data_IF_675205596769
#
_entry.id   IF_675205596769
#
_cell.length_a   1.000
_cell.length_b   1.000
_cell.length_c   1.000
_cell.angle_alpha   90.00
_cell.angle_beta   90.00
_cell.angle_gamma   90.00
#
_symmetry.space_group_name_H-M   'P 1'
#
loop_
_entity.id
_entity.type
_entity.pdbx_description
1 polymer ?
#
# COMPACT_ATOMS: atom_id res chain seq x y z
N UNK A 1 5.19 14.75 -19.55
CA UNK A 1 4.34 15.24 -18.65
C UNK A 1 4.63 15.23 -17.46
N UNK A 2 3.37 16.10 -16.81
CA UNK A 2 3.66 16.84 -15.34
C UNK A 2 2.61 16.28 -14.66
N UNK A 3 3.01 15.38 -13.52
CA UNK A 3 2.13 15.04 -12.68
C UNK A 3 2.32 15.10 -11.66
N UNK A 4 0.94 15.49 -11.07
CA UNK A 4 1.05 15.73 -9.35
C UNK A 4 0.37 14.61 -8.16
N UNK A 5 1.56 14.26 -6.96
CA UNK A 5 0.81 13.54 -6.16
C UNK A 5 0.37 13.97 -5.09
N UNK A 6 -0.67 13.41 -4.13
CA UNK A 6 -0.79 14.13 -3.37
C UNK A 6 -0.81 13.23 -2.13
N UNK A 7 -0.46 13.76 -1.08
CA UNK A 7 -0.05 12.68 -0.37
C UNK A 7 1.77 11.79 -0.55
N UNK A 8 2.49 11.89 0.54
CA UNK A 8 4.10 12.12 0.74
C UNK A 8 4.11 10.46 1.45
N UNK A 9 2.62 9.78 1.95
CA UNK A 9 2.68 8.39 2.03
C UNK A 9 3.45 7.79 1.40
N UNK A 10 3.62 6.37 1.84
CA UNK A 10 4.51 5.54 1.17
C UNK A 10 4.16 5.32 0.09
N UNK A 11 3.25 4.83 -0.48
CA UNK A 11 2.55 4.32 -1.71
C UNK A 11 2.84 5.63 -2.94
N UNK A 12 2.00 6.56 -1.92
CA UNK A 12 2.54 8.05 -3.00
C UNK A 12 3.93 8.42 -3.50
N UNK A 13 4.99 7.99 -2.38
CA UNK A 13 6.42 8.34 -2.54
C UNK A 13 7.05 7.72 -3.38
N UNK A 14 6.69 6.13 -3.31
CA UNK A 14 7.12 5.21 -4.08
C UNK A 14 6.43 5.60 -5.96
N UNK A 15 5.25 5.66 -6.09
CA UNK A 15 4.82 5.88 -6.94
C UNK A 15 4.87 7.46 -7.81
N UNK A 16 5.67 8.64 -7.06
CA UNK A 16 6.09 9.58 -7.39
C UNK A 16 7.73 9.44 -8.09
N UNK A 17 8.74 8.72 -7.14
CA UNK A 17 9.67 8.71 -7.63
C UNK A 17 10.06 7.67 -8.71
N UNK A 18 9.25 6.48 -8.89
CA UNK A 18 9.02 5.99 -10.10
C UNK A 18 9.19 6.39 -11.38
N UNK A 19 7.67 7.59 -11.19
CA UNK A 19 7.39 8.19 -12.35
C UNK A 19 7.76 9.51 -12.59
N UNK A 20 9.18 9.97 -11.60
CA UNK A 20 9.78 11.06 -12.19
C UNK A 20 10.98 10.59 -12.43
N UNK A 21 11.13 9.16 -12.93
CA UNK A 21 12.28 8.75 -13.54
C UNK A 21 12.24 9.39 -15.22
N UNK A 22 10.91 9.55 -15.28
CA UNK A 22 10.34 10.21 -16.96
C UNK A 22 9.75 10.69 -17.02
N UNK A 23 9.36 11.50 -15.77
CA UNK A 23 7.92 12.63 -15.79
C UNK A 23 8.36 13.43 -14.94
N UNK A 24 7.98 15.11 -15.45
CA UNK A 24 8.20 15.87 -14.07
C UNK A 24 7.13 15.53 -12.84
N UNK A 25 7.80 15.09 -11.78
CA UNK A 25 6.61 15.16 -10.93
C UNK A 25 6.61 16.14 -9.65
N UNK A 26 5.51 16.29 -9.16
CA UNK A 26 5.32 16.94 -7.77
C UNK A 26 4.88 16.27 -6.82
N UNK A 27 5.33 16.58 -5.25
CA UNK A 27 4.15 15.45 -4.63
C UNK A 27 3.89 16.62 -3.14
N UNK A 28 2.90 16.85 -3.35
CA UNK A 28 2.17 17.45 -2.21
C UNK A 28 1.65 16.92 -1.19
N UNK A 29 2.15 17.21 -0.04
CA UNK A 29 1.37 16.98 1.79
C UNK A 29 1.28 17.41 2.67
N UNK A 30 0.23 17.14 3.53
CA UNK A 30 -0.43 18.23 4.15
C UNK A 30 0.40 18.33 5.57
N UNK A 31 1.78 17.66 5.63
CA UNK A 31 2.46 17.61 6.77
C UNK A 31 3.74 18.12 6.61
N UNK A 32 3.71 19.23 7.03
CA UNK A 32 4.89 20.19 6.62
C UNK A 32 6.67 19.17 6.91
N UNK A 33 6.58 18.72 8.40
CA UNK A 33 7.81 18.24 8.13
C UNK A 33 8.26 16.99 7.44
N UNK A 34 7.01 16.14 6.72
CA UNK A 34 7.48 15.15 5.32
C UNK A 34 8.10 15.56 4.06
N UNK A 35 7.44 17.65 3.90
CA UNK A 35 7.70 18.18 3.01
C UNK A 35 9.65 18.64 2.72
N UNK A 36 9.76 19.43 3.99
CA UNK A 36 11.11 19.44 4.28
C UNK A 36 12.10 18.42 4.54
N UNK A 37 11.69 17.19 5.22
CA UNK A 37 12.30 15.79 4.51
C UNK A 37 12.33 15.40 3.26
N UNK A 38 11.33 15.17 2.16
CA UNK A 38 11.80 15.32 1.02
C UNK A 38 12.53 16.16 -0.12
N UNK A 39 11.51 17.65 0.68
CA UNK A 39 13.20 18.71 -0.15
C UNK A 39 14.82 18.37 0.03
N UNK A 40 14.67 17.79 1.45
CA UNK A 40 16.18 17.70 1.82
C UNK A 40 16.54 16.19 1.29
N UNK A 41 16.03 16.11 0.03
CA UNK A 41 16.33 14.39 -0.07
C UNK A 41 16.69 13.32 0.90
N UNK A 42 15.61 13.05 2.04
CA UNK A 42 16.39 12.36 3.33
C UNK A 42 14.16 11.92 2.95
N UNK A 43 14.68 10.24 3.13
CA UNK A 43 13.28 9.34 3.12
C UNK A 43 12.58 9.72 4.69
N UNK A 44 10.92 9.72 4.98
CA UNK A 44 10.68 10.14 6.08
C UNK A 44 10.27 8.74 6.50
N UNK A 45 10.44 7.88 6.21
CA UNK A 45 10.41 6.34 6.43
C UNK A 45 12.12 5.47 6.68
N UNK A 46 12.54 5.21 8.53
CA UNK A 46 13.19 4.73 8.64
C UNK A 46 13.26 3.14 8.91
N UNK A 47 14.34 1.94 8.46
CA UNK A 47 14.41 0.84 8.07
C UNK A 47 15.17 0.22 9.06
N UNK A 48 15.02 -0.97 9.67
CA UNK A 48 15.52 -2.22 10.56
C UNK A 48 15.13 -3.47 10.89
N UNK A 49 13.91 -4.11 10.44
CA UNK A 49 13.09 -5.08 10.95
C UNK A 49 12.73 -5.74 9.95
N UNK A 50 12.49 -5.94 9.19
CA UNK A 50 12.02 -6.31 7.88
C UNK A 50 11.95 -7.63 8.40
N UNK A 51 13.04 -8.59 8.09
CA UNK A 51 12.89 -10.05 8.08
C UNK A 51 12.16 -10.90 8.89
N UNK A 52 11.97 -9.92 9.92
CA UNK A 52 11.12 -11.05 10.59
C UNK A 52 9.37 -10.84 10.35
N UNK A 53 8.75 -9.74 9.90
CA UNK A 53 7.35 -10.01 10.01
C UNK A 53 7.26 -10.41 8.25
N UNK A 54 7.77 -11.19 6.82
CA UNK A 54 7.67 -12.17 6.00
C UNK A 54 7.45 -13.45 6.33
N UNK A 55 8.36 -13.41 7.19
CA UNK A 55 7.55 -14.68 8.42
C UNK A 55 6.77 -15.06 8.94
N UNK A 56 5.64 -14.23 9.38
CA UNK A 56 4.51 -14.45 10.15
C UNK A 56 3.64 -15.14 8.69
N UNK A 57 3.21 -16.39 9.60
CA UNK A 57 2.86 -17.21 9.01
C UNK A 57 1.02 -16.64 8.34
N UNK A 58 0.52 -15.31 8.57
CA UNK A 58 -0.47 -14.99 8.74
C UNK A 58 -0.75 -13.50 7.53
N UNK A 59 -0.91 -14.30 6.31
CA UNK A 59 -0.93 -12.87 5.65
C UNK A 59 -2.76 -13.30 5.07
N UNK A 60 -3.30 -12.53 6.21
CA UNK A 60 -5.14 -12.72 5.65
C UNK A 60 -5.24 -12.43 4.63
N UNK A 61 -4.85 -11.62 3.48
CA UNK A 61 -5.71 -11.42 2.35
C UNK A 61 -5.12 -13.11 1.19
N UNK A 62 -3.89 -13.50 1.41
CA UNK A 62 -3.66 -15.27 0.74
C UNK A 62 -4.64 -16.01 1.55
N UNK A 63 -4.39 -16.08 2.80
CA UNK A 63 -5.90 -16.84 3.26
C UNK A 63 -6.89 -16.55 2.33
N UNK A 64 -7.60 -15.42 2.46
CA UNK A 64 -8.89 -14.86 1.97
C UNK A 64 -9.24 -15.49 0.40
N UNK A 65 -7.90 -15.19 -0.55
CA UNK A 65 -7.51 -15.88 -1.56
C UNK A 65 -7.76 -17.11 -2.07
N UNK A 66 -6.99 -18.30 -0.98
CA UNK A 66 -7.11 -19.50 -1.02
C UNK A 66 -8.53 -19.83 -1.08
N UNK A 67 -8.95 -19.56 0.34
CA UNK A 67 -10.47 -20.09 0.42
C UNK A 67 -11.36 -19.42 -0.25
N UNK A 68 -11.31 -18.60 -1.13
CA UNK A 68 -11.90 -17.57 -2.21
C UNK A 68 -12.23 -18.80 -3.83
N UNK A 69 -10.95 -19.25 -3.48
CA UNK A 69 -10.47 -19.91 -5.06
C UNK A 69 -10.69 -21.82 -4.63
N UNK A 70 -10.66 -21.71 -3.40
CA UNK A 70 -10.66 -23.50 -2.65
C UNK A 70 -9.66 -24.14 -3.47
N UNK A 71 -8.21 -23.18 -3.40
CA UNK A 71 -6.92 -23.92 -3.66
C UNK A 71 -5.72 -23.27 -2.73
N UNK A 72 -4.79 -23.76 -2.56
CA UNK A 72 -3.37 -23.46 -1.56
C UNK A 72 -2.80 -22.78 -3.18
N UNK A 73 -2.48 -21.47 -2.64
CA UNK A 73 -1.19 -20.84 -3.18
C UNK A 73 0.07 -21.83 -2.87
N UNK A 74 0.95 -21.82 -4.20
CA UNK A 74 2.15 -21.98 -3.98
C UNK A 74 3.27 -20.66 -3.90
N UNK A 75 3.52 -20.50 -2.72
CA UNK A 75 3.67 -19.09 -2.01
C UNK A 75 5.18 -19.10 -2.41
N UNK A 76 5.98 -18.41 -3.19
CA UNK A 76 7.30 -18.23 -3.52
C UNK A 76 7.93 -17.18 -3.12
N UNK A 77 8.29 -17.14 -1.53
CA UNK A 77 9.18 -15.84 -0.94
C UNK A 77 10.27 -15.26 -1.92
N UNK A 78 9.88 -13.93 -2.12
CA UNK A 78 10.89 -13.19 -2.45
C UNK A 78 11.67 -12.31 -1.10
N UNK A 79 13.23 -11.60 -1.14
CA UNK A 79 13.55 -10.15 -0.74
C UNK A 79 12.75 -9.08 -1.06
N UNK A 80 13.00 -8.53 -0.04
CA UNK A 80 11.96 -7.39 -0.30
C UNK A 80 13.35 -6.22 -1.63
N UNK A 81 11.93 -5.74 -2.60
CA UNK A 81 12.50 -4.90 -3.45
C UNK A 81 12.52 -3.54 -3.05
N UNK A 82 13.39 -3.02 -3.68
CA UNK A 82 13.84 -1.78 -3.98
C UNK A 82 12.77 -0.79 -3.76
N UNK A 83 12.45 -0.36 -2.49
CA UNK A 83 11.28 0.86 -2.72
C UNK A 83 9.53 0.21 -2.43
N UNK A 84 10.30 -1.31 -1.42
CA UNK A 84 9.47 -1.64 -0.69
C UNK A 84 8.79 -0.90 0.79
N UNK A 85 8.08 -0.90 1.49
CA UNK A 85 7.78 -0.77 3.09
C UNK A 85 7.46 -2.25 3.93
N UNK A 86 7.93 -1.64 4.90
CA UNK A 86 7.51 -2.94 5.99
C UNK A 86 6.30 -3.24 6.29
N UNK A 87 5.46 -1.46 6.95
CA UNK A 87 4.27 -1.57 7.10
C UNK A 87 3.86 -0.53 7.28
N UNK A 88 2.86 0.23 6.76
CA UNK A 88 2.29 1.32 6.74
C UNK A 88 0.40 0.90 6.65
N UNK A 89 -0.01 2.14 7.58
CA UNK A 89 -1.30 2.11 7.91
C UNK A 89 -2.12 3.63 7.53
N UNK A 90 -2.62 3.57 7.16
CA UNK A 90 -3.80 5.37 7.40
C UNK A 90 -3.85 5.33 8.80
N UNK A 91 -3.70 6.35 9.38
CA UNK A 91 -4.66 7.33 10.40
C UNK A 91 -5.97 7.40 9.65
N UNK A 92 -6.95 7.59 10.18
CA UNK A 92 -8.19 7.79 9.43
C UNK A 92 -8.84 8.60 10.97
N UNK A 93 -8.11 8.83 11.67
CA UNK A 93 -9.05 9.15 13.14
C UNK A 93 -9.80 11.00 12.63
N UNK A 94 -8.72 11.79 11.80
CA UNK A 94 -9.16 12.87 11.43
C UNK A 94 -10.43 12.62 10.40
N UNK A 95 -10.17 11.69 9.34
CA UNK A 95 -11.26 11.41 8.18
C UNK A 95 -12.78 10.89 9.04
N UNK A 96 -12.50 10.17 9.85
CA UNK A 96 -13.81 9.64 10.71
C UNK A 96 -14.66 10.91 10.92
N UNK A 97 -13.36 11.78 12.14
CA UNK A 97 -14.06 12.79 12.41
C UNK A 97 -14.78 13.93 11.84
N UNK A 98 -14.09 14.29 10.54
CA UNK A 98 -14.65 15.23 9.49
C UNK A 98 -16.00 14.16 8.78
N UNK A 99 -16.07 13.29 8.44
CA UNK A 99 -16.75 12.52 7.37
C UNK A 99 -18.26 11.58 8.41
N UNK A 100 -17.36 11.22 9.35
CA UNK A 100 -18.30 10.24 10.33
C UNK A 100 -18.16 8.42 9.74
N UNK A 101 -17.61 8.37 8.48
CA UNK A 101 -17.63 7.45 7.95
C UNK A 101 -16.27 6.53 8.73
N UNK A 102 -16.55 5.03 8.50
CA UNK A 102 -15.19 3.96 8.59
C UNK A 102 -15.82 2.83 7.51
N UNK A 103 -14.55 2.49 6.58
CA UNK A 103 -14.54 0.99 6.30
C UNK A 103 -15.24 0.33 6.62
N UNK A 104 -16.11 -0.60 6.45
CA UNK A 104 -17.06 -1.49 6.91
C UNK A 104 -16.63 -3.05 6.40
N UNK A 105 -15.79 -2.86 5.16
CA UNK A 105 -15.76 -4.65 4.29
C UNK A 105 -14.55 -5.06 4.93
N UNK A 106 -14.88 -6.17 5.15
CA UNK A 106 -13.90 -7.39 5.66
C UNK A 106 -12.62 -7.58 4.69
N UNK A 107 -11.55 -7.86 4.63
CA UNK A 107 -10.48 -8.38 3.94
C UNK A 107 -10.81 -9.49 3.21
N UNK A 108 -11.78 -10.46 3.74
CA UNK A 108 -12.38 -11.78 3.71
C UNK A 108 -13.64 -11.30 2.19
N UNK A 109 -14.51 -10.66 2.90
CA UNK A 109 -15.76 -10.19 2.26
C UNK A 109 -15.26 -9.29 0.95
N UNK A 110 -14.14 -8.32 0.94
CA UNK A 110 -13.53 -7.58 -0.27
C UNK A 110 -13.13 -8.63 -1.40
N UNK A 111 -12.40 -9.67 -1.05
CA UNK A 111 -10.99 -10.42 -1.80
C UNK A 111 -12.34 -11.76 -2.29
N UNK A 112 -13.49 -12.17 -1.92
CA UNK A 112 -14.53 -12.72 -2.30
C UNK A 112 -15.35 -11.48 -3.26
N UNK A 113 -15.42 -10.82 -3.50
CA UNK A 113 -16.07 -9.92 -4.35
C UNK A 113 -15.12 -9.85 -5.52
N UNK A 114 -13.67 -9.46 -5.52
CA UNK A 114 -13.10 -9.32 -6.49
C UNK A 114 -12.69 -10.69 -7.33
N UNK A 115 -13.05 -11.85 -6.40
CA UNK A 115 -12.56 -13.40 -6.99
C UNK A 115 -14.10 -13.51 -7.83
N UNK A 116 -15.06 -13.18 -7.96
CA UNK A 116 -16.40 -13.23 -8.32
C UNK A 116 -16.05 -12.45 -9.50
N UNK A 117 -15.84 -10.76 -9.18
CA UNK A 117 -15.89 -10.10 -10.73
C UNK A 117 -14.84 -10.33 -11.37
N UNK A 118 -13.68 -11.35 -11.20
CA UNK A 118 -12.78 -11.50 -11.96
C UNK A 118 -13.27 -13.04 -12.77
N UNK A 119 -13.60 -13.80 -12.11
CA UNK A 119 -13.93 -14.81 -12.66
C UNK A 119 -15.55 -14.48 -13.91
N UNK A 120 -16.48 -13.61 -13.65
CA UNK A 120 -17.36 -13.25 -14.27
C UNK A 120 -16.88 -12.52 -15.46
N UNK A 121 -16.05 -11.51 -15.32
CA UNK A 121 -15.44 -10.62 -16.11
C UNK A 121 -14.28 -11.41 -17.22
N UNK A 122 -13.59 -12.52 -17.02
CA UNK A 122 -12.50 -13.65 -18.01
C UNK A 122 -12.70 -15.00 -17.91
N UNK A 123 -13.77 -15.17 -17.20
CA UNK A 123 -13.85 -17.05 -17.16
C UNK A 123 -14.96 -17.22 -18.18
#
# INVERSE_FOLDING_TARGET
MKIAVVGAGFVGLSNAILLAQHNKVVIYDIVPAKVDLINSRKSPFVDKEIEAFLFKDDLDFVQSLESALGIKAKKNFMPMQAGDVYQTFADIDDLFNVTGYKPKMSVEQGVNNFVDWYREFYG
#
